data_IF_931441871531
#
_entry.id   IF_931441871531
#
_cell.length_a   1.000
_cell.length_b   1.000
_cell.length_c   1.000
_cell.angle_alpha   90.00
_cell.angle_beta   90.00
_cell.angle_gamma   90.00
#
_symmetry.space_group_name_H-M   'P 1'
#
loop_
_entity.id
_entity.type
_entity.pdbx_description
1 polymer ?
#
# COMPACT_ATOMS: atom_id res chain seq x y z
N UNK A 1 -33.96 -36.85 -14.46
CA UNK A 1 -33.40 -35.65 -14.16
C UNK A 1 -33.21 -35.42 -12.67
N UNK A 2 -32.51 -35.52 -12.17
CA UNK A 2 -32.45 -35.39 -10.69
C UNK A 2 -32.28 -34.03 -10.23
N UNK A 3 -32.86 -33.43 -9.80
CA UNK A 3 -32.75 -31.59 -9.19
C UNK A 3 -32.22 -31.87 -7.74
N UNK A 4 -30.91 -31.34 -8.45
CA UNK A 4 -29.91 -31.51 -7.03
C UNK A 4 -30.67 -30.32 -6.04
N UNK A 5 -30.84 -30.83 -4.87
CA UNK A 5 -31.66 -29.70 -4.03
C UNK A 5 -30.48 -28.30 -3.80
N UNK A 6 -31.36 -27.18 -3.85
CA UNK A 6 -29.87 -25.68 -3.68
C UNK A 6 -29.71 -25.77 -2.72
N UNK A 7 -29.96 -26.26 -1.55
CA UNK A 7 -29.54 -26.83 -0.36
C UNK A 7 -28.28 -27.59 0.05
N UNK A 8 -27.68 -28.45 -0.54
CA UNK A 8 -26.44 -29.41 -1.11
C UNK A 8 -25.53 -27.84 -1.55
N UNK A 9 -25.98 -27.55 -3.10
CA UNK A 9 -25.33 -26.60 -3.71
C UNK A 9 -24.46 -25.32 -2.88
N UNK A 10 -25.40 -25.00 -1.88
CA UNK A 10 -25.20 -23.98 -0.68
C UNK A 10 -24.34 -24.36 -0.40
N UNK A 11 -23.88 -25.41 1.02
CA UNK A 11 -23.58 -25.90 1.51
C UNK A 11 -22.54 -26.21 0.71
N UNK A 12 -22.07 -26.72 -0.24
CA UNK A 12 -20.47 -26.97 -0.56
C UNK A 12 -20.02 -26.18 -1.13
N UNK A 13 -21.25 -25.19 -1.92
CA UNK A 13 -20.33 -23.37 -1.94
C UNK A 13 -19.51 -23.07 -0.70
N UNK A 14 -20.36 -22.97 0.45
CA UNK A 14 -19.55 -22.28 1.57
C UNK A 14 -18.87 -23.27 2.08
N UNK A 15 -18.55 -24.06 1.98
CA UNK A 15 -17.32 -25.34 2.47
C UNK A 15 -16.04 -25.46 1.59
N UNK A 16 -16.60 -24.91 0.49
CA UNK A 16 -15.42 -24.79 -0.86
C UNK A 16 -14.54 -23.47 -0.44
N UNK A 17 -15.60 -22.17 -0.13
CA UNK A 17 -15.09 -21.00 0.22
C UNK A 17 -14.46 -21.19 1.63
N UNK A 18 -14.79 -21.78 2.70
CA UNK A 18 -14.69 -22.29 3.40
C UNK A 18 -12.90 -22.67 3.78
N UNK A 19 -12.74 -23.97 2.91
CA UNK A 19 -11.34 -24.30 2.34
C UNK A 19 -10.67 -23.60 1.46
N UNK A 20 -10.84 -22.48 0.89
CA UNK A 20 -10.23 -21.63 0.17
C UNK A 20 -9.65 -20.56 1.09
N UNK A 21 -10.62 -20.22 1.78
CA UNK A 21 -10.30 -19.70 2.92
C UNK A 21 -9.23 -19.77 3.97
N UNK A 22 -9.07 -20.76 4.06
CA UNK A 22 -7.82 -21.50 5.33
C UNK A 22 -6.40 -22.06 4.08
N UNK A 23 -6.62 -21.84 2.99
CA UNK A 23 -5.40 -22.05 2.46
C UNK A 23 -5.22 -20.99 1.91
N UNK A 24 -5.09 -19.80 1.60
CA UNK A 24 -5.01 -18.44 1.21
C UNK A 24 -4.22 -17.83 2.10
N UNK A 25 -4.67 -17.52 3.19
CA UNK A 25 -4.24 -17.27 4.37
C UNK A 25 -2.91 -18.09 5.21
N UNK A 26 -3.25 -19.20 4.68
CA UNK A 26 -1.80 -20.55 4.92
C UNK A 26 -0.65 -20.44 3.97
N UNK A 27 -0.73 -19.28 2.94
CA UNK A 27 0.21 -19.35 2.14
C UNK A 27 0.82 -17.93 2.37
N UNK A 28 0.70 -17.04 3.09
CA UNK A 28 1.35 -16.02 3.66
C UNK A 28 1.88 -16.20 5.12
N UNK A 29 3.34 -16.07 5.06
CA UNK A 29 4.48 -16.12 5.63
C UNK A 29 4.17 -16.00 7.19
N UNK A 30 3.58 -14.67 7.21
CA UNK A 30 3.12 -14.07 8.43
C UNK A 30 1.84 -14.72 8.76
N UNK A 31 0.64 -15.09 8.28
CA UNK A 31 -0.16 -15.29 8.99
C UNK A 31 0.03 -16.97 9.29
N UNK A 32 0.89 -17.92 8.43
CA UNK A 32 1.06 -19.29 8.91
C UNK A 32 1.84 -18.89 10.18
N UNK A 33 3.02 -18.21 10.60
CA UNK A 33 3.62 -17.75 11.66
C UNK A 33 2.54 -17.45 12.92
N UNK A 34 1.99 -16.58 12.50
CA UNK A 34 1.28 -16.12 13.53
C UNK A 34 -0.29 -17.23 13.75
N UNK A 35 -0.73 -18.06 12.98
CA UNK A 35 -1.44 -18.90 13.75
C UNK A 35 -1.57 -20.47 13.73
N UNK A 36 0.05 -20.70 13.41
CA UNK A 36 0.40 -21.85 13.49
C UNK A 36 1.55 -21.92 14.40
N UNK A 37 2.16 -20.68 15.18
CA UNK A 37 3.09 -20.28 16.21
C UNK A 37 2.81 -20.39 17.43
N UNK A 38 4.23 -20.67 18.36
CA UNK A 38 3.86 -20.66 19.66
C UNK A 38 3.37 -19.15 20.48
N UNK A 39 2.27 -18.54 19.95
CA UNK A 39 1.95 -17.22 19.87
C UNK A 39 0.35 -16.80 20.54
N UNK A 40 0.22 -16.04 21.35
CA UNK A 40 -1.30 -16.27 21.94
C UNK A 40 -2.03 -16.30 20.85
N UNK A 41 -2.55 -15.76 19.73
CA UNK A 41 -2.94 -15.78 18.20
C UNK A 41 -3.11 -17.17 18.10
N UNK A 42 -2.69 -18.21 18.50
CA UNK A 42 -2.63 -19.53 17.44
C UNK A 42 -2.99 -20.32 18.18
N UNK A 43 -2.84 -20.17 20.02
CA UNK A 43 -3.88 -20.70 21.06
C UNK A 43 -4.97 -20.08 20.81
N UNK A 44 -5.60 -18.94 20.71
CA UNK A 44 -6.83 -18.13 20.50
C UNK A 44 -7.48 -18.52 19.14
N UNK A 45 -6.75 -19.12 18.29
CA UNK A 45 -7.15 -18.91 16.57
C UNK A 45 -7.78 -17.42 16.38
N UNK A 46 -7.34 -16.62 17.18
CA UNK A 46 -7.66 -15.07 16.60
C UNK A 46 -6.54 -13.87 17.06
N UNK A 47 -6.66 -12.97 16.05
CA UNK A 47 -5.50 -11.91 16.46
C UNK A 47 -6.75 -10.75 16.43
N UNK A 48 -5.90 -9.33 17.26
CA UNK A 48 -6.68 -7.78 17.13
C UNK A 48 -5.56 -7.25 17.12
N UNK A 49 -6.19 -6.07 15.95
CA UNK A 49 -5.03 -5.33 15.72
C UNK A 49 -6.12 -3.41 16.02
N UNK A 50 -6.42 -3.40 17.40
CA UNK A 50 -7.18 -2.09 17.83
C UNK A 50 -6.28 -0.25 17.73
N UNK A 51 -5.09 -0.95 17.26
CA UNK A 51 -4.41 0.64 16.38
C UNK A 51 -4.84 0.54 15.23
N UNK A 52 -5.59 -0.14 14.29
CA UNK A 52 -5.43 0.14 12.99
C UNK A 52 -6.57 0.23 12.36
N UNK A 53 -7.03 0.95 11.35
CA UNK A 53 -8.48 1.02 11.11
C UNK A 53 -9.34 0.31 10.83
N UNK A 54 -10.41 -0.21 10.85
CA UNK A 54 -11.34 -1.13 10.08
C UNK A 54 -11.37 -1.41 8.82
N UNK A 55 -11.59 -0.19 8.18
CA UNK A 55 -11.41 0.25 6.43
C UNK A 55 -9.97 -0.27 6.17
N UNK A 56 -9.01 -0.58 6.80
CA UNK A 56 -7.58 -1.20 6.18
C UNK A 56 -7.59 -2.71 6.55
N UNK A 57 -8.17 -2.76 7.48
CA UNK A 57 -8.77 -4.56 7.87
C UNK A 57 -9.59 -4.86 6.69
N UNK A 58 -10.55 -4.62 6.06
CA UNK A 58 -10.92 -5.23 5.24
C UNK A 58 -10.67 -4.83 3.49
N UNK A 59 -10.13 -4.07 3.86
CA UNK A 59 -9.12 -4.58 2.42
C UNK A 59 -7.97 -4.84 2.48
N UNK A 60 -7.25 -5.43 3.34
CA UNK A 60 -6.21 -6.28 3.73
C UNK A 60 -7.02 -7.88 3.64
N UNK A 61 -8.30 -8.23 3.96
CA UNK A 61 -9.36 -9.65 4.14
C UNK A 61 -9.39 -9.98 2.48
N UNK A 62 -9.83 -8.94 2.11
CA UNK A 62 -10.13 -8.60 1.04
C UNK A 62 -8.97 -9.14 -0.19
N UNK A 63 -7.90 -8.48 -0.02
CA UNK A 63 -6.52 -9.01 -0.91
C UNK A 63 -6.46 -10.46 -0.25
N UNK A 64 -6.13 -10.81 0.58
CA UNK A 64 -6.35 -12.45 1.39
C UNK A 64 -7.24 -13.18 0.58
N UNK A 65 -7.96 -12.72 0.55
CA UNK A 65 -9.16 -13.83 -0.32
C UNK A 65 -9.10 -13.29 -1.48
N UNK A 66 -8.90 -13.01 -2.72
CA UNK A 66 -8.99 -12.41 -4.22
C UNK A 66 -7.72 -12.50 -4.74
N UNK A 67 -6.29 -12.37 -4.00
CA UNK A 67 -4.98 -12.61 -4.26
C UNK A 67 -4.85 -10.91 -4.82
N UNK A 68 -5.60 -9.85 -4.93
CA UNK A 68 -5.89 -8.60 -5.40
C UNK A 68 -6.63 -7.78 -4.85
N UNK A 69 -5.76 -6.20 -4.63
CA UNK A 69 -6.48 -5.46 -4.26
C UNK A 69 -8.02 -4.62 -4.85
N UNK A 70 -9.00 -4.46 -4.36
CA UNK A 70 -10.00 -3.44 -5.10
C UNK A 70 -9.65 -2.36 -5.81
N UNK A 71 -10.29 -1.72 -6.71
CA UNK A 71 -9.88 -0.67 -7.13
C UNK A 71 -9.50 1.01 -6.34
N UNK A 72 -8.31 1.48 -6.42
CA UNK A 72 -8.14 2.74 -5.37
C UNK A 72 -9.11 3.80 -6.39
N UNK A 73 -10.26 4.53 -5.98
CA UNK A 73 -11.09 5.26 -6.06
C UNK A 73 -11.45 5.93 -5.37
N UNK A 74 -12.04 7.67 -5.88
CA UNK A 74 -13.05 8.37 -4.90
C UNK A 74 -14.01 7.55 -4.28
N UNK A 75 -14.27 8.45 -3.27
CA UNK A 75 -15.73 8.02 -2.81
C UNK A 75 -16.76 8.94 -3.29
N UNK A 76 -17.74 8.18 -3.28
CA UNK A 76 -18.79 9.00 -4.59
C UNK A 76 -19.31 10.28 -3.78
N UNK A 77 -19.84 10.32 -2.69
CA UNK A 77 -20.06 11.89 -2.27
C UNK A 77 -19.09 12.53 -1.50
N UNK A 78 -17.60 11.95 -1.36
CA UNK A 78 -16.83 12.97 -1.19
C UNK A 78 -15.45 12.84 -2.05
N UNK A 79 -15.48 13.62 -2.87
CA UNK A 79 -14.39 14.14 -4.09
C UNK A 79 -12.84 14.09 -3.29
N UNK A 80 -13.09 14.23 -2.18
CA UNK A 80 -11.37 14.32 -0.98
C UNK A 80 -11.11 13.24 -0.61
N UNK A 81 -12.10 12.20 0.04
CA UNK A 81 -11.79 11.15 -0.21
C UNK A 81 -11.56 9.92 -0.50
N UNK A 82 -10.55 9.07 -0.87
CA UNK A 82 -10.03 7.93 -0.96
C UNK A 82 -11.41 6.80 -1.08
N UNK A 83 -11.28 6.16 -1.64
CA UNK A 83 -11.70 4.69 -0.77
C UNK A 83 -10.96 3.61 0.18
N UNK A 84 -9.44 3.90 0.17
CA UNK A 84 -8.88 3.61 1.01
C UNK A 84 -8.26 4.74 1.76
N UNK A 85 -7.72 4.59 3.22
CA UNK A 85 -6.60 5.34 3.83
C UNK A 85 -5.34 4.45 3.68
N UNK A 86 -4.67 4.82 2.61
CA UNK A 86 -3.73 4.51 1.90
C UNK A 86 -2.24 4.51 2.80
N UNK A 87 -1.99 5.63 3.61
CA UNK A 87 -1.07 4.81 4.73
C UNK A 87 -1.24 4.33 5.58
N UNK A 88 -2.60 4.35 6.16
CA UNK A 88 -3.30 3.59 7.57
C UNK A 88 -3.03 1.74 7.10
N UNK A 89 -3.18 1.74 5.85
CA UNK A 89 -3.33 0.40 5.12
C UNK A 89 -2.02 -0.09 4.76
N UNK A 90 -0.98 0.50 3.73
CA UNK A 90 0.40 0.73 4.13
C UNK A 90 1.32 0.03 5.24
N UNK A 91 1.28 1.30 6.68
CA UNK A 91 1.63 0.73 7.60
C UNK A 91 0.98 -0.66 8.19
N UNK A 92 -0.11 -0.46 7.83
CA UNK A 92 -0.73 -2.72 8.52
C UNK A 92 0.09 -3.30 7.75
N UNK A 93 0.24 -3.20 6.34
CA UNK A 93 1.40 -4.39 5.52
C UNK A 93 2.49 -4.54 6.09
N UNK A 94 3.29 -3.55 6.29
CA UNK A 94 4.29 -3.69 7.03
C UNK A 94 4.79 -3.82 8.53
N UNK A 95 3.57 -3.73 9.45
CA UNK A 95 3.83 -4.20 10.63
C UNK A 95 3.70 -6.08 10.38
N UNK A 96 2.42 -6.81 9.26
CA UNK A 96 2.44 -8.01 8.83
C UNK A 96 3.45 -8.56 7.76
N UNK A 97 4.76 -7.84 8.17
CA UNK A 97 5.54 -7.91 6.80
C UNK A 97 4.99 -8.48 5.37
N UNK A 98 3.82 -7.59 4.88
CA UNK A 98 3.17 -8.71 3.93
C UNK A 98 3.91 -7.47 2.34
N UNK A 99 5.22 -7.98 1.99
CA UNK A 99 5.68 -6.98 1.15
C UNK A 99 5.44 -6.99 -0.55
N UNK A 100 4.18 -8.55 -1.08
CA UNK A 100 3.75 -8.46 -2.17
C UNK A 100 2.47 -7.35 -1.89
N UNK A 101 1.73 -7.47 -0.98
CA UNK A 101 0.73 -6.08 -0.82
C UNK A 101 1.40 -4.97 -0.66
N UNK A 102 2.30 -4.89 -0.02
CA UNK A 102 2.59 -3.64 0.08
C UNK A 102 3.22 -2.47 -1.48
N UNK A 103 3.78 -3.99 -2.23
CA UNK A 103 4.06 -3.59 -4.01
C UNK A 103 2.33 -3.20 -4.22
N UNK A 104 1.86 -4.07 -4.13
CA UNK A 104 0.11 -4.04 -4.98
C UNK A 104 -0.60 -2.77 -4.22
N UNK A 105 -0.57 -1.89 -3.02
CA UNK A 105 -0.27 -0.60 -2.74
C UNK A 105 0.44 0.49 -3.22
N UNK A 106 1.36 -0.27 -3.42
CA UNK A 106 1.63 0.99 -4.40
C UNK A 106 1.51 1.26 -5.63
N UNK A 107 1.58 0.20 -6.29
CA UNK A 107 1.10 0.25 -7.99
C UNK A 107 -0.17 0.48 -8.18
N UNK A 108 -1.57 0.38 -6.88
CA UNK A 108 -2.80 0.69 -7.02
C UNK A 108 -2.16 2.65 -6.85
N UNK A 109 -1.92 2.85 -6.03
CA UNK A 109 -1.49 3.86 -5.24
C UNK A 109 -1.12 5.18 -6.97
N UNK A 110 -0.13 4.59 -7.54
CA UNK A 110 0.52 5.55 -8.43
C UNK A 110 -0.66 5.49 -9.87
N UNK A 111 -1.22 4.44 -10.34
CA UNK A 111 -2.31 4.26 -11.06
C UNK A 111 -3.26 4.94 -10.97
N UNK A 112 -3.62 5.05 -9.89
CA UNK A 112 -4.85 5.94 -9.52
C UNK A 112 -4.07 7.46 -9.59
N UNK A 113 -3.02 8.18 -9.33
CA UNK A 113 -2.35 9.36 -9.79
C UNK A 113 -2.03 9.39 -10.86
N UNK A 114 -2.02 8.46 -12.00
CA UNK A 114 -1.61 8.47 -13.39
C UNK A 114 -3.27 8.66 -14.03
N UNK A 115 -4.54 8.06 -13.37
CA UNK A 115 -5.80 8.33 -13.81
C UNK A 115 -6.24 9.48 -13.83
N UNK A 116 -5.97 9.96 -12.63
CA UNK A 116 -6.52 10.96 -12.66
C UNK A 116 -5.80 12.67 -12.42
N UNK A 117 -4.33 12.32 -13.05
CA UNK A 117 -3.12 13.65 -13.27
C UNK A 117 -3.05 14.01 -12.59
N UNK A 118 -2.85 13.35 -11.11
CA UNK A 118 -2.50 14.12 -9.72
C UNK A 118 -0.99 12.89 -9.20
N UNK A 119 -0.93 14.25 -8.16
CA UNK A 119 0.41 13.61 -7.30
C UNK A 119 0.13 13.91 -5.48
N UNK A 120 0.32 13.21 -4.84
CA UNK A 120 0.81 13.39 -3.31
C UNK A 120 0.60 14.95 -2.70
N UNK A 121 -0.42 15.51 -1.62
CA UNK A 121 -0.64 16.54 -1.29
C UNK A 121 0.43 16.48 -0.54
N UNK A 122 0.71 17.90 0.21
CA UNK A 122 1.54 18.39 0.92
C UNK A 122 1.19 17.23 2.58
N UNK A 123 -0.05 17.69 2.80
CA UNK A 123 -0.42 16.54 4.10
C UNK A 123 -0.55 15.19 4.25
N UNK A 124 -0.29 14.58 2.92
CA UNK A 124 -0.16 13.26 2.67
C UNK A 124 1.47 13.41 2.48
N UNK A 125 2.31 13.64 2.11
CA UNK A 125 3.75 13.98 2.28
C UNK A 125 4.25 14.29 3.86
N UNK A 126 3.52 14.83 4.81
CA UNK A 126 3.99 15.12 6.26
C UNK A 126 3.48 14.07 6.86
N UNK A 127 2.21 13.00 6.33
CA UNK A 127 1.97 12.37 7.26
C UNK A 127 2.70 11.05 6.83
N UNK A 128 3.05 11.29 5.67
CA UNK A 128 4.39 9.96 5.75
C UNK A 128 5.33 9.74 6.40
N UNK A 129 6.08 11.09 6.24
CA UNK A 129 7.38 11.33 7.06
C UNK A 129 7.27 11.53 8.87
N UNK A 130 5.93 11.46 8.86
CA UNK A 130 5.63 11.37 10.52
C UNK A 130 5.43 9.43 10.65
N UNK A 131 5.20 9.07 9.65
CA UNK A 131 4.85 7.38 9.79
C UNK A 131 5.78 6.42 9.69
N UNK A 132 6.71 6.90 8.54
CA UNK A 132 7.65 5.72 8.05
C UNK A 132 8.89 6.21 8.22
N UNK A 133 10.03 5.36 8.48
CA UNK A 133 11.12 5.36 8.35
C UNK A 133 11.85 6.14 7.25
N UNK A 134 13.27 6.37 7.00
CA UNK A 134 14.00 6.46 5.86
C UNK A 134 14.12 5.68 4.82
N UNK A 135 13.34 4.22 4.94
CA UNK A 135 14.05 3.43 4.01
C UNK A 135 12.64 2.91 3.34
N UNK A 136 11.69 3.94 3.83
CA UNK A 136 10.57 2.82 3.30
C UNK A 136 10.16 3.48 1.97
N UNK A 137 9.77 2.75 0.90
CA UNK A 137 9.58 2.78 -0.39
C UNK A 137 8.50 4.00 -0.62
N UNK A 138 7.43 4.18 0.31
CA UNK A 138 6.26 4.78 0.07
C UNK A 138 6.84 6.47 0.00
N UNK A 139 7.60 6.58 1.66
CA UNK A 139 8.56 7.86 1.70
C UNK A 139 9.50 7.76 0.26
N UNK A 140 10.08 7.38 -0.16
CA UNK A 140 11.49 7.11 -1.19
C UNK A 140 10.40 7.76 -2.47
N UNK A 141 8.55 7.17 -2.57
CA UNK A 141 8.00 7.64 -3.67
C UNK A 141 7.14 9.13 -3.58
N UNK A 142 7.18 9.45 -2.07
CA UNK A 142 6.42 10.65 -2.17
C UNK A 142 7.46 11.71 -2.37
N UNK A 143 8.88 11.62 -1.81
CA UNK A 143 9.98 12.18 -1.90
C UNK A 143 10.12 13.11 -3.58
N UNK A 144 10.72 11.59 -4.10
CA UNK A 144 10.17 12.07 -5.84
C UNK A 144 9.14 13.01 -6.77
N UNK A 145 7.43 12.70 -5.91
CA UNK A 145 6.57 13.28 -6.25
C UNK A 145 6.92 15.06 -5.97
N UNK A 146 7.39 14.74 -4.44
CA UNK A 146 7.77 16.14 -4.14
C UNK A 146 8.66 17.17 -4.47
N UNK A 147 9.61 16.43 -5.11
CA UNK A 147 10.90 17.33 -5.55
C UNK A 147 10.49 17.70 -7.30
N UNK A 148 9.97 16.33 -7.73
CA UNK A 148 9.34 16.84 -9.33
C UNK A 148 8.17 17.83 -9.41
N UNK A 149 7.44 18.48 -8.48
CA UNK A 149 6.52 19.51 -8.63
C UNK A 149 7.49 20.48 -8.30
N UNK A 150 8.30 20.56 -7.13
CA UNK A 150 9.17 21.86 -6.78
C UNK A 150 9.65 22.44 -8.09
N UNK A 151 10.15 21.56 -8.86
CA UNK A 151 11.64 22.12 -10.24
C UNK A 151 10.68 22.24 -11.12
N UNK A 152 9.56 21.55 -11.90
CA UNK A 152 8.95 21.10 -12.56
C UNK A 152 7.57 21.92 -12.54
N UNK A 153 6.50 22.27 -11.59
CA UNK A 153 5.44 23.58 -11.67
C UNK A 153 5.66 24.53 -11.95
N UNK A 154 5.03 25.22 -12.49
CA UNK A 154 4.92 26.62 -12.53
C UNK A 154 4.10 27.37 -11.36
N UNK A 155 3.19 26.98 -10.53
CA UNK A 155 2.44 27.66 -9.58
C UNK A 155 3.26 28.22 -8.40
N UNK A 156 2.69 28.39 -7.56
CA UNK A 156 3.13 29.04 -6.37
C UNK A 156 3.20 28.02 -5.21
N UNK A 157 4.76 27.32 -4.87
CA UNK A 157 5.08 26.77 -3.86
C UNK A 157 4.99 26.76 -3.10
N UNK A 158 4.45 27.79 -2.26
CA UNK A 158 4.90 28.49 -1.17
C UNK A 158 4.67 27.98 0.02
N UNK A 159 3.52 26.78 -0.18
CA UNK A 159 3.11 25.56 0.64
C UNK A 159 4.02 24.49 0.90
N UNK A 160 4.66 24.04 -0.55
CA UNK A 160 5.66 22.92 -0.25
C UNK A 160 6.85 23.42 0.01
N UNK A 161 7.52 25.17 0.16
CA UNK A 161 8.77 25.07 0.69
C UNK A 161 8.40 25.45 2.41
N UNK A 162 7.30 25.34 2.61
CA UNK A 162 7.19 25.31 4.38
C UNK A 162 7.20 23.88 4.54
N UNK A 163 7.16 23.11 3.97
CA UNK A 163 7.06 21.42 4.29
C UNK A 163 8.29 21.44 4.38
N UNK A 164 9.25 21.83 3.75
CA UNK A 164 10.87 21.65 3.91
C UNK A 164 11.64 22.16 5.58
N UNK A 165 11.10 22.96 5.99
CA UNK A 165 11.35 23.43 7.10
C UNK A 165 10.58 22.52 8.44
N UNK A 166 9.31 22.03 8.04
CA UNK A 166 8.51 21.35 8.97
C UNK A 166 9.28 19.70 8.86
N UNK A 167 9.71 19.47 7.88
CA UNK A 167 10.59 18.23 7.62
C UNK A 167 11.88 18.28 7.15
N UNK A 168 12.55 17.88 7.95
CA UNK A 168 14.08 18.25 7.73
C UNK A 168 14.65 17.23 7.38
N UNK A 169 14.15 15.57 7.26
CA UNK A 169 14.62 14.71 6.86
C UNK A 169 13.83 14.63 5.29
N UNK A 170 12.79 15.69 4.82
CA UNK A 170 12.29 16.01 3.61
C UNK A 170 13.30 16.75 2.66
N UNK A 171 13.70 17.40 3.21
CA UNK A 171 14.81 18.62 2.71
C UNK A 171 16.31 17.75 2.19
N UNK A 172 16.87 17.23 3.63
CA UNK A 172 18.12 16.42 3.63
C UNK A 172 17.68 14.85 2.07
N UNK A 173 16.74 14.16 2.10
CA UNK A 173 16.43 13.67 1.30
C UNK A 173 16.35 14.10 -0.60
N UNK A 174 15.32 15.07 -0.05
CA UNK A 174 15.46 16.11 -1.88
C UNK A 174 17.11 16.42 -2.49
N UNK A 175 17.89 16.95 -0.86
CA UNK A 175 19.07 17.32 -1.50
C UNK A 175 19.91 15.86 -2.10
N UNK A 176 19.50 15.09 -1.39
CA UNK A 176 20.57 13.61 -2.04
C UNK A 176 19.94 12.84 -3.41
N UNK A 177 18.81 13.07 -3.36
CA UNK A 177 18.36 12.79 -4.66
C UNK A 177 18.53 14.12 -6.29
N UNK A 178 18.32 15.30 -5.74
CA UNK A 178 19.24 16.29 -6.55
C UNK A 178 20.60 15.83 -6.92
N UNK A 179 21.48 15.45 -5.95
CA UNK A 179 22.74 15.33 -6.32
C UNK A 179 23.21 14.25 -6.96
N UNK A 180 22.42 13.08 -6.79
CA UNK A 180 22.50 11.95 -7.66
C UNK A 180 21.80 11.72 -9.17
N UNK A 181 20.68 12.60 -9.17
CA UNK A 181 19.99 12.56 -10.53
C UNK A 181 20.64 14.16 -11.40
N UNK A 182 21.81 14.98 -10.87
CA UNK A 182 22.76 15.74 -11.17
C UNK A 182 21.44 16.71 -11.38
N UNK A 183 20.37 17.11 -10.96
CA UNK A 183 19.39 18.09 -11.17
C UNK A 183 18.13 17.99 -11.67
N UNK A 184 18.00 16.57 -12.49
CA UNK A 184 16.86 16.48 -13.46
C UNK A 184 16.15 15.15 -12.59
N UNK A 185 14.93 15.35 -12.51
CA UNK A 185 13.92 14.70 -11.86
C UNK A 185 12.98 13.82 -12.92
N UNK A 186 12.78 12.96 -13.51
CA UNK A 186 11.62 12.30 -14.33
C UNK A 186 10.42 12.50 -13.23
N UNK A 187 9.61 12.37 -14.36
CA UNK A 187 8.31 12.55 -13.71
C UNK A 187 7.50 10.93 -12.95
N UNK A 188 7.43 11.57 -11.43
CA UNK A 188 7.09 10.26 -10.92
C UNK A 188 6.41 8.81 -11.42
N UNK A 189 5.59 9.07 -12.32
CA UNK A 189 4.65 8.46 -12.82
C UNK A 189 5.43 8.06 -14.00
N UNK A 190 6.62 7.98 -14.70
CA UNK A 190 7.05 7.12 -16.18
C UNK A 190 7.97 6.08 -15.26
N UNK A 191 8.41 6.26 -13.96
CA UNK A 191 9.08 5.39 -13.45
C UNK A 191 8.52 3.71 -13.62
N UNK A 192 9.18 2.69 -13.32
CA UNK A 192 8.54 1.32 -13.67
C UNK A 192 8.01 1.20 -11.93
N UNK A 193 6.92 0.23 -12.22
CA UNK A 193 6.53 -0.46 -10.72
C UNK A 193 7.47 -0.64 -9.40
N UNK A 194 8.55 -1.34 -9.93
CA UNK A 194 9.52 -1.91 -9.32
C UNK A 194 10.22 -1.10 -8.54
N UNK A 195 10.58 0.65 -9.13
CA UNK A 195 11.14 1.35 -8.26
C UNK A 195 10.94 2.28 -7.05
N UNK A 196 9.48 1.81 -6.89
CA UNK A 196 9.37 1.85 -5.60
C UNK A 196 8.53 0.92 -4.83
N UNK A 197 9.01 -0.13 -5.02
CA UNK A 197 8.74 -1.49 -4.16
C UNK A 197 9.75 -1.87 -3.25
N UNK A 198 9.04 -2.60 -2.65
CA UNK A 198 9.78 -3.49 -1.44
C UNK A 198 9.95 -5.11 -1.45
N UNK A 199 11.12 -5.42 -2.21
CA UNK A 199 11.79 -6.52 -2.87
C UNK A 199 11.74 -7.35 -1.50
N UNK A 200 11.67 -8.53 -0.80
CA UNK A 200 11.75 -9.56 0.08
C UNK A 200 13.37 -9.99 -0.61
N UNK A 201 14.51 -9.97 -0.04
CA UNK A 201 15.74 -10.06 -0.36
C UNK A 201 16.12 -11.63 -1.63
N UNK A 202 15.06 -12.63 -1.40
CA UNK A 202 14.98 -13.43 -2.26
C UNK A 202 13.66 -13.58 -3.25
N UNK A 203 13.19 -12.74 -3.72
CA UNK A 203 12.19 -12.51 -4.43
C UNK A 203 12.30 -11.68 -5.76
N UNK A 204 11.85 -12.40 -7.06
CA UNK A 204 12.14 -11.82 -8.24
C UNK A 204 10.91 -10.46 -8.18
N UNK A 205 11.31 -9.65 -8.85
CA UNK A 205 10.04 -8.34 -9.24
C UNK A 205 9.49 -8.96 -10.85
N UNK A 206 8.16 -9.14 -10.77
CA UNK A 206 7.49 -9.50 -12.06
C UNK A 206 7.36 -8.20 -13.26
N UNK A 207 8.08 -7.26 -12.75
CA UNK A 207 8.69 -5.87 -13.41
C UNK A 207 10.12 -5.49 -13.53
N UNK A 208 10.94 -6.31 -13.02
CA UNK A 208 12.12 -6.35 -13.49
C UNK A 208 12.53 -7.26 -14.78
N UNK A 209 11.39 -8.03 -15.53
CA UNK A 209 12.06 -8.49 -16.67
C UNK A 209 12.32 -7.92 -17.71
#
# INVERSE_FOLDING_TARGET
>A
MTVASSKDTKHKAEDELLNFRKSSMQQDPFFLKMFKGGFQEAITNSASFPEDSPGSFDILITWVYHGKLRPLTRVKDNRNALAWKVISLYSLTEKLCSFELMDDIMDAFRDFGVQNDSLPSCYFILTTYQKFDSNSPLRRYVCYCYTYVLLNEKRDTGHMTDLLTTVPDLASEMAKLLRETGGFIPEPKSFSYCHFHTHHKYSLCPWEL
#
